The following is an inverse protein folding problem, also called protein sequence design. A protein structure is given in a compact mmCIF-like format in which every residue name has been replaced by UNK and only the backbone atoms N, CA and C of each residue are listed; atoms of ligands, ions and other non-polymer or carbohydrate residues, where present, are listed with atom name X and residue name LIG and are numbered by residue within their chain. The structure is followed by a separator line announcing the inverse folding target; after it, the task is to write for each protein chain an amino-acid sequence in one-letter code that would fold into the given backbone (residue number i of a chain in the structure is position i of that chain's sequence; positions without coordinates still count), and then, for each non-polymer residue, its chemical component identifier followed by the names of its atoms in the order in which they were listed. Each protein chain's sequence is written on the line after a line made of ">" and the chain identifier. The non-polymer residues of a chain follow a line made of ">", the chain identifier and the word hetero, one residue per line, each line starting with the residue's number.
data_IF_555208262361
#
_entry.id   IF_555208262361
#
_cell.length_a   1.000
_cell.length_b   1.000
_cell.length_c   1.000
_cell.angle_alpha   90.00
_cell.angle_beta   90.00
_cell.angle_gamma   90.00
#
_symmetry.space_group_name_H-M   'P 1'
#
loop_
_entity.id
_entity.type
_entity.pdbx_description
1 polymer ?
#
# COMPACT_ATOMS: atom_id res chain seq x y z
N UNK A 1 -3.42 -18.58 16.86
CA UNK A 1 -4.21 -17.84 16.30
C UNK A 1 -3.07 -17.04 15.08
N UNK A 2 -2.98 -17.76 14.31
CA UNK A 2 -2.59 -16.84 12.78
C UNK A 2 -2.62 -15.68 12.54
N UNK A 3 -1.72 -14.76 12.53
CA UNK A 3 -1.51 -13.12 11.90
C UNK A 3 -2.44 -12.87 10.55
N UNK A 4 -3.49 -12.73 10.38
CA UNK A 4 -4.78 -12.82 9.89
C UNK A 4 -4.07 -11.62 8.53
N UNK A 5 -3.64 -10.46 9.49
CA UNK A 5 -2.72 -9.67 8.88
C UNK A 5 -1.59 -9.66 8.76
N UNK A 6 -1.14 -9.07 7.47
CA UNK A 6 0.20 -8.98 7.25
C UNK A 6 0.43 -7.95 6.35
N UNK A 7 1.16 -6.78 6.19
CA UNK A 7 1.57 -5.71 5.65
C UNK A 7 1.89 -5.99 3.83
N UNK A 8 1.60 -5.66 3.34
CA UNK A 8 1.83 -6.07 1.92
C UNK A 8 3.14 -5.79 1.87
N UNK A 9 4.02 -6.63 0.71
CA UNK A 9 5.00 -6.32 0.10
C UNK A 9 5.68 -5.34 -0.77
N UNK A 10 4.78 -5.09 -1.35
CA UNK A 10 4.32 -3.67 -2.45
C UNK A 10 4.54 -2.46 -1.04
N UNK A 11 3.92 -2.63 -0.46
CA UNK A 11 3.92 -1.23 0.59
C UNK A 11 5.42 -1.16 1.14
N UNK A 12 5.48 0.50 0.70
CA UNK A 12 7.17 0.89 1.21
C UNK A 12 7.17 1.10 3.08
N UNK A 13 8.30 0.72 3.53
CA UNK A 13 8.61 1.00 4.46
C UNK A 13 8.77 2.47 5.59
N UNK A 14 8.42 3.06 4.29
CA UNK A 14 8.62 4.51 4.66
C UNK A 14 7.45 4.83 5.77
N UNK A 15 7.10 5.77 6.73
CA UNK A 15 6.55 6.65 7.51
C UNK A 15 5.39 7.34 6.81
N UNK A 16 4.39 7.08 7.03
CA UNK A 16 3.39 7.89 6.32
C UNK A 16 3.10 9.24 6.77
N UNK A 17 2.91 10.09 6.18
CA UNK A 17 2.67 11.55 6.88
C UNK A 17 1.13 12.02 6.64
N UNK A 18 0.26 10.96 6.16
CA UNK A 18 -1.07 11.24 5.76
C UNK A 18 -1.60 11.44 7.64
N UNK A 19 -2.63 12.23 7.80
CA UNK A 19 -3.63 12.45 9.08
C UNK A 19 -4.46 11.17 9.35
N UNK A 20 -4.43 11.03 10.74
CA UNK A 20 -5.13 10.12 11.33
C UNK A 20 -6.50 9.93 11.31
N UNK A 21 -6.91 8.96 10.60
CA UNK A 21 -8.49 8.35 9.83
C UNK A 21 -9.02 9.15 8.90
N UNK A 22 -7.54 9.54 8.06
CA UNK A 22 -7.39 10.04 6.78
C UNK A 22 -7.86 8.43 5.92
N UNK A 23 -8.05 8.82 4.59
CA UNK A 23 -8.39 7.53 3.55
C UNK A 23 -7.35 7.22 2.81
N UNK A 24 -6.45 8.01 2.69
CA UNK A 24 -5.19 7.66 1.98
C UNK A 24 -4.40 6.60 2.63
N UNK A 25 -4.14 6.53 3.99
CA UNK A 25 -3.32 5.30 4.52
C UNK A 25 -3.91 3.93 3.98
N UNK A 26 -5.55 3.83 4.17
CA UNK A 26 -5.81 3.03 3.30
C UNK A 26 -5.83 2.53 2.12
N UNK A 27 -5.93 3.67 1.30
CA UNK A 27 -6.23 3.45 -0.21
C UNK A 27 -4.87 3.03 -0.76
N UNK A 28 -3.60 3.55 0.03
CA UNK A 28 -2.42 3.06 -0.18
C UNK A 28 -1.80 1.42 0.13
N UNK A 29 -2.82 0.98 1.18
CA UNK A 29 -1.82 -0.43 1.56
C UNK A 29 -3.49 -1.36 0.95
N UNK A 30 -4.36 -0.99 0.13
CA UNK A 30 -5.18 -1.76 -0.83
C UNK A 30 -4.76 -1.79 -1.76
N UNK A 31 -4.37 -0.41 -2.32
CA UNK A 31 -3.54 -0.49 -3.56
C UNK A 31 -2.47 -1.74 -3.87
N UNK A 32 -1.61 -1.31 -2.39
CA UNK A 32 -0.45 -2.84 -2.46
C UNK A 32 -0.61 -4.33 -2.48
N UNK A 33 -2.12 -4.26 -1.31
CA UNK A 33 -2.84 -5.83 -1.71
C UNK A 33 -3.35 -6.25 -3.10
N UNK A 34 -3.57 -5.41 -3.72
CA UNK A 34 -4.02 -5.74 -4.95
C UNK A 34 -2.87 -6.30 -6.11
N UNK A 35 -1.18 -5.75 -5.72
CA UNK A 35 -0.50 -5.64 -6.63
C UNK A 35 0.24 -6.55 -5.92
N UNK A 36 -0.04 -7.17 -4.90
CA UNK A 36 0.91 -8.72 -4.67
C UNK A 36 -0.03 -9.58 -4.85
N UNK A 37 -1.42 -9.58 -4.64
CA UNK A 37 -2.09 -10.67 -5.09
C UNK A 37 -1.94 -10.54 -6.79
N UNK A 38 -1.80 -9.40 -7.65
CA UNK A 38 -1.60 -9.96 -9.02
C UNK A 38 -0.39 -10.10 -9.16
N UNK A 39 0.73 -10.49 -8.75
CA UNK A 39 2.02 -10.45 -8.99
C UNK A 39 2.68 -9.29 -9.43
N UNK A 40 2.04 -8.55 -9.73
CA UNK A 40 2.48 -7.02 -10.85
C UNK A 40 3.33 -6.66 -10.21
N UNK A 41 4.26 -6.48 -8.69
CA UNK A 41 5.54 -5.59 -8.18
C UNK A 41 6.78 -6.13 -8.99
N UNK A 42 7.24 -4.76 -9.37
CA UNK A 42 8.71 -4.76 -10.14
C UNK A 42 8.43 -4.56 -11.54
N UNK A 43 6.77 -4.57 -12.30
CA UNK A 43 6.41 -4.23 -13.18
C UNK A 43 5.23 -2.85 -13.58
N UNK A 44 5.15 -2.35 -12.46
CA UNK A 44 4.27 -1.32 -12.03
C UNK A 44 5.10 -0.28 -11.69
N UNK A 45 4.58 0.89 -12.51
CA UNK A 45 4.82 2.71 -12.44
C UNK A 45 3.98 3.24 -11.92
N UNK A 46 3.79 3.42 -9.66
CA UNK A 46 3.33 4.17 -9.58
C UNK A 46 3.39 5.60 -10.10
N UNK A 47 2.35 6.37 -10.17
CA UNK A 47 2.61 7.87 -10.97
C UNK A 47 1.29 8.78 -9.67
N UNK A 48 1.64 9.40 -8.54
CA UNK A 48 1.24 10.47 -8.01
C UNK A 48 1.49 12.23 -8.45
N UNK A 49 0.43 12.55 -8.55
CA UNK A 49 -0.20 13.87 -9.08
C UNK A 49 0.73 15.04 -7.23
N UNK A 50 0.16 16.64 -7.73
CA UNK A 50 0.56 17.06 -6.15
C UNK A 50 -0.14 16.92 -5.62
N UNK A 51 -0.36 16.34 -4.50
CA UNK A 51 -1.50 16.41 -3.13
C UNK A 51 -0.69 16.27 -2.27
#
# INVERSE_FOLDING_TARGET
>A
MGKTFKKPEALSDQIMHYCPGCTHGVIHRLVAEVIDELGIRGRTVGIAPVG
#
